data_IF_162747600742
#
_entry.id   IF_162747600742
#
_cell.length_a   1.000
_cell.length_b   1.000
_cell.length_c   1.000
_cell.angle_alpha   90.00
_cell.angle_beta   90.00
_cell.angle_gamma   90.00
#
_symmetry.space_group_name_H-M   'P 1'
#
loop_
_entity.id
_entity.type
_entity.pdbx_description
1 polymer ?
#
# COMPACT_ATOMS: atom_id res chain seq x y z
N UNK A 1 -12.42 4.97 15.49
CA UNK A 1 -11.61 6.40 14.43
C UNK A 1 -11.02 6.32 15.83
N UNK A 2 -11.15 7.24 16.89
CA UNK A 2 -10.14 7.37 18.04
C UNK A 2 -9.14 6.86 18.06
N UNK A 3 -9.16 5.21 18.22
CA UNK A 3 -8.26 4.10 18.86
C UNK A 3 -7.51 4.13 18.19
N UNK A 4 -8.14 3.91 16.49
CA UNK A 4 -6.81 3.83 15.41
C UNK A 4 -5.92 5.17 15.13
N UNK A 5 -6.34 6.45 15.69
CA UNK A 5 -5.65 7.56 15.64
C UNK A 5 -4.45 7.26 16.58
N UNK A 6 -4.95 7.10 17.76
CA UNK A 6 -4.18 7.09 19.16
C UNK A 6 -2.96 6.04 18.73
N UNK A 7 -3.64 4.42 17.81
CA UNK A 7 -2.67 3.70 17.51
C UNK A 7 -1.51 4.09 16.82
N UNK A 8 -1.92 4.90 15.53
CA UNK A 8 -0.93 5.61 14.68
C UNK A 8 -0.27 6.68 15.03
N UNK A 9 -0.64 7.67 16.00
CA UNK A 9 0.39 8.59 17.07
C UNK A 9 1.15 7.67 17.70
N UNK A 10 0.99 7.00 18.55
CA UNK A 10 1.57 5.78 19.25
C UNK A 10 2.69 5.47 18.51
N UNK A 11 2.73 4.73 17.23
CA UNK A 11 3.42 4.48 16.33
C UNK A 11 5.02 5.77 16.39
N UNK A 12 4.61 6.54 15.92
CA UNK A 12 5.48 7.95 15.25
C UNK A 12 6.49 7.90 16.31
N UNK A 13 7.16 7.71 17.37
CA UNK A 13 7.77 8.09 18.65
C UNK A 13 8.79 6.40 18.06
N UNK A 14 8.17 5.04 17.79
CA UNK A 14 8.88 4.04 17.33
C UNK A 14 9.52 4.26 15.76
N UNK A 15 8.89 5.01 14.85
CA UNK A 15 9.92 5.55 13.37
C UNK A 15 10.38 6.09 13.89
N UNK A 16 10.58 7.08 14.60
CA UNK A 16 11.49 7.70 14.83
C UNK A 16 12.99 7.84 15.18
N UNK A 17 12.58 6.80 16.64
CA UNK A 17 13.63 6.00 17.11
C UNK A 17 14.25 5.29 16.58
N UNK A 18 13.50 4.49 15.67
CA UNK A 18 13.92 3.34 14.49
C UNK A 18 14.75 4.16 13.45
N UNK A 19 14.48 5.23 12.73
CA UNK A 19 15.55 5.63 11.85
C UNK A 19 16.35 6.68 12.62
N UNK A 20 16.71 7.31 14.08
CA UNK A 20 17.92 7.56 14.20
C UNK A 20 19.00 6.70 14.43
N UNK A 21 18.22 5.12 14.85
CA UNK A 21 19.38 3.98 15.29
C UNK A 21 19.78 3.33 13.86
N UNK A 22 18.73 3.25 13.29
CA UNK A 22 19.27 3.26 11.75
C UNK A 22 19.85 3.67 10.88
N UNK A 23 19.89 4.69 11.27
CA UNK A 23 20.19 6.39 10.42
C UNK A 23 19.47 6.15 8.69
N UNK A 24 18.20 5.89 8.47
CA UNK A 24 17.71 5.47 7.66
C UNK A 24 16.15 5.80 8.19
N UNK A 25 15.84 6.30 7.13
CA UNK A 25 14.66 7.27 6.87
C UNK A 25 12.93 6.94 6.58
N UNK A 26 13.60 5.31 6.36
CA UNK A 26 12.17 4.27 5.51
C UNK A 26 11.63 3.17 6.29
N UNK A 27 11.98 4.13 7.55
CA UNK A 27 10.95 3.15 8.54
C UNK A 27 9.24 3.23 8.34
N UNK A 28 9.10 3.88 7.85
CA UNK A 28 7.46 3.95 7.72
C UNK A 28 7.09 3.24 6.53
N UNK A 29 8.04 3.33 5.54
CA UNK A 29 7.80 2.51 4.19
C UNK A 29 7.64 0.99 4.37
N UNK A 30 8.39 0.56 6.04
CA UNK A 30 8.87 -0.91 5.89
C UNK A 30 7.29 -1.62 6.54
N UNK A 31 6.46 -0.16 7.05
CA UNK A 31 4.64 -0.50 7.71
C UNK A 31 3.79 -0.39 6.80
N UNK A 32 4.08 0.22 5.84
CA UNK A 32 3.29 1.04 4.85
C UNK A 32 2.20 -0.13 4.43
N UNK A 33 2.75 -0.88 3.83
CA UNK A 33 1.80 -2.13 3.29
C UNK A 33 1.15 -3.25 4.43
N UNK A 34 1.42 -3.00 5.60
CA UNK A 34 0.24 -3.77 6.59
C UNK A 34 -0.72 -2.46 7.56
N UNK A 35 -0.11 -1.69 7.63
CA UNK A 35 -0.83 -0.58 8.81
C UNK A 35 -2.50 -0.29 7.85
N UNK A 36 -3.02 -0.40 7.15
CA UNK A 36 -4.02 -0.10 6.42
C UNK A 36 -4.50 -1.26 6.71
N UNK A 37 -4.46 -2.54 6.61
CA UNK A 37 -5.17 -4.01 7.14
C UNK A 37 -5.27 -3.80 8.36
N UNK A 38 -4.03 -3.24 9.32
CA UNK A 38 -4.26 -3.74 10.45
C UNK A 38 -5.45 -2.59 11.05
N UNK A 39 -5.48 -1.71 10.38
CA UNK A 39 -6.39 -0.42 10.80
C UNK A 39 -8.30 -1.05 10.38
N UNK A 40 -8.21 -2.01 9.32
CA UNK A 40 -9.79 -2.05 8.66
C UNK A 40 -10.07 -3.31 9.36
N UNK A 41 -9.11 -4.53 10.02
CA UNK A 41 -9.30 -5.16 10.51
C UNK A 41 -9.55 -5.08 12.34
N UNK A 42 -9.25 -4.18 12.69
CA UNK A 42 -9.43 -3.23 13.88
C UNK A 42 -10.94 -2.72 14.49
N UNK A 43 -11.14 -2.18 12.56
CA UNK A 43 -12.68 -1.75 12.62
C UNK A 43 -13.99 -3.05 12.40
N UNK A 44 -13.20 -3.90 12.06
CA UNK A 44 -14.03 -5.26 11.48
C UNK A 44 -14.06 -5.66 12.95
N UNK A 45 -13.46 -6.26 13.31
CA UNK A 45 -13.22 -6.57 14.97
C UNK A 45 -13.89 -5.85 16.29
N UNK A 46 -14.06 -4.52 16.51
CA UNK A 46 -14.93 -3.59 16.77
C UNK A 46 -16.55 -3.89 16.57
N UNK A 47 -16.62 -3.92 15.44
CA UNK A 47 -18.03 -4.01 15.28
C UNK A 47 -18.19 -5.81 15.32
N UNK A 48 -17.61 -6.64 15.58
CA UNK A 48 -18.02 -7.70 15.55
C UNK A 48 -18.36 -8.08 16.94
N UNK A 49 -17.40 -7.12 18.01
CA UNK A 49 -17.76 -7.67 19.40
C UNK A 49 -18.55 -6.50 19.76
N UNK A 50 -19.40 -5.66 19.41
CA UNK A 50 -20.44 -4.92 19.70
C UNK A 50 -21.95 -5.44 19.00
N UNK A 51 -21.69 -6.88 18.32
CA UNK A 51 -22.57 -7.45 17.74
C UNK A 51 -23.45 -7.15 16.11
N UNK A 52 -22.87 -5.98 15.81
CA UNK A 52 -23.26 -5.03 14.48
C UNK A 52 -22.49 -5.84 12.71
N UNK A 53 -23.16 -5.83 12.11
CA UNK A 53 -23.04 -6.38 11.10
C UNK A 53 -22.20 -6.24 10.51
N UNK A 54 -21.52 -7.15 9.67
CA UNK A 54 -19.91 -7.31 9.69
C UNK A 54 -19.19 -7.88 8.56
N UNK A 55 -20.92 -8.31 7.46
CA UNK A 55 -20.34 -8.74 6.03
C UNK A 55 -19.25 -7.86 5.06
N UNK A 56 -20.05 -6.66 4.56
CA UNK A 56 -18.65 -5.67 4.25
C UNK A 56 -17.97 -5.83 4.82
N UNK A 57 -17.50 -5.30 6.22
CA UNK A 57 -16.34 -4.99 6.96
C UNK A 57 -15.25 -6.06 6.79
N UNK A 58 -16.16 -7.89 6.99
CA UNK A 58 -15.21 -8.55 6.78
C UNK A 58 -15.17 -8.69 5.01
N UNK A 59 -15.55 -8.76 3.90
CA UNK A 59 -15.09 -8.59 2.87
C UNK A 59 -14.03 -7.62 2.63
N UNK A 60 -13.95 -6.33 3.29
CA UNK A 60 -12.97 -5.69 3.27
C UNK A 60 -11.58 -5.96 4.06
N UNK A 61 -12.11 -6.41 4.62
CA UNK A 61 -10.59 -7.03 5.98
C UNK A 61 -9.64 -8.46 5.21
N UNK A 62 -10.84 -9.34 4.23
CA UNK A 62 -10.27 -9.87 3.78
C UNK A 62 -9.44 -9.58 2.00
N UNK A 63 -10.24 -8.39 1.44
CA UNK A 63 -9.22 -7.88 0.50
C UNK A 63 -8.24 -7.07 0.72
N UNK A 64 -8.20 -6.18 1.18
CA UNK A 64 -7.45 -5.53 2.24
C UNK A 64 -5.98 -6.63 2.80
N UNK A 65 -6.16 -7.78 3.17
CA UNK A 65 -5.58 -8.77 3.65
C UNK A 65 -4.18 -9.33 1.96
N UNK A 66 -5.33 -9.60 1.33
CA UNK A 66 -4.96 -10.30 -0.14
C UNK A 66 -3.70 -8.86 -0.67
N UNK A 67 -4.19 -7.48 -0.51
CA UNK A 67 -3.64 -6.37 -0.97
C UNK A 67 -2.56 -6.21 0.20
N UNK A 68 -2.12 -6.60 1.72
CA UNK A 68 -1.08 -6.48 2.16
C UNK A 68 -0.17 -7.66 1.60
N UNK A 69 -0.53 -9.02 1.70
CA UNK A 69 0.16 -9.73 1.58
C UNK A 69 1.10 -9.74 0.24
N UNK A 70 0.62 -9.01 -0.97
CA UNK A 70 0.59 -8.77 -2.48
C UNK A 70 1.94 -8.10 -2.33
N UNK A 71 1.71 -6.70 -1.66
CA UNK A 71 2.62 -5.80 -1.69
C UNK A 71 3.50 -5.86 -0.42
N UNK A 72 3.38 -6.22 0.10
CA UNK A 72 4.46 -6.74 1.65
C UNK A 72 5.41 -7.56 0.55
N UNK A 73 4.97 -8.69 -0.07
CA UNK A 73 5.76 -9.86 -0.59
C UNK A 73 6.36 -8.98 -2.11
N UNK A 74 5.70 -7.81 -2.86
CA UNK A 74 6.68 -7.15 -3.66
C UNK A 74 7.40 -5.99 -3.35
N UNK A 75 7.22 -5.94 -1.75
CA UNK A 75 8.67 -4.76 -1.09
C UNK A 75 9.78 -5.79 -1.12
N UNK A 76 9.26 -6.58 -0.10
CA UNK A 76 10.44 -7.72 0.35
C UNK A 76 11.28 -8.12 -0.70
N UNK A 77 10.86 -8.81 -2.11
CA UNK A 77 11.72 -9.25 -3.17
C UNK A 77 12.50 -8.37 -3.91
N UNK A 78 12.02 -7.19 -3.73
CA UNK A 78 13.03 -5.88 -3.71
C UNK A 78 13.92 -5.27 -3.11
N UNK A 79 14.41 -6.26 -1.47
CA UNK A 79 15.06 -6.10 -0.65
C UNK A 79 14.70 -4.90 0.20
N UNK A 80 13.52 -4.42 -0.43
CA UNK A 80 12.98 -3.19 0.70
C UNK A 80 13.57 -3.44 2.33
N UNK A 81 13.00 -4.75 2.99
CA UNK A 81 13.55 -5.77 4.46
C UNK A 81 14.72 -5.59 4.96
N UNK A 82 15.84 -5.22 3.73
CA UNK A 82 17.09 -5.63 3.97
C UNK A 82 17.77 -4.01 5.18
N UNK A 83 18.70 -4.66 5.65
CA UNK A 83 19.76 -3.49 6.54
C UNK A 83 20.17 -2.52 5.51
N UNK A 84 20.01 -1.32 5.79
CA UNK A 84 20.20 -0.39 4.73
C UNK A 84 19.72 0.04 3.37
N UNK A 85 18.67 -1.05 3.49
CA UNK A 85 17.92 -0.30 2.39
C UNK A 85 17.18 0.95 2.47
N UNK A 86 17.13 1.72 2.17
CA UNK A 86 16.89 2.97 2.12
C UNK A 86 16.27 3.48 0.46
N UNK A 87 15.20 4.11 0.74
CA UNK A 87 14.05 5.01 -0.86
C UNK A 87 15.51 6.39 -0.73
N UNK A 88 15.65 5.83 -1.96
CA UNK A 88 16.68 7.00 -2.34
C UNK A 88 16.42 8.31 -2.61
N UNK A 89 15.23 9.13 -2.23
CA UNK A 89 14.71 10.52 -1.90
C UNK A 89 15.20 10.97 -0.82
N UNK A 90 15.50 10.12 0.23
CA UNK A 90 16.09 10.53 1.91
C UNK A 90 17.49 10.79 1.79
N UNK A 91 18.16 10.41 1.01
CA UNK A 91 19.83 10.46 0.99
C UNK A 91 20.02 12.33 -0.22
N UNK A 92 19.08 12.20 -0.91
CA UNK A 92 18.84 13.68 -1.65
C UNK A 92 18.36 14.88 -0.99
N UNK A 93 17.08 14.12 -0.27
CA UNK A 93 16.87 15.51 1.31
C UNK A 93 17.84 15.74 2.11
N UNK A 94 18.58 15.00 2.68
CA UNK A 94 19.94 15.32 3.47
C UNK A 94 20.72 16.32 3.21
N UNK A 95 21.01 15.46 1.93
CA UNK A 95 22.09 16.59 1.21
C UNK A 95 21.78 18.00 1.01
N UNK A 96 20.38 18.22 0.57
CA UNK A 96 19.32 19.63 0.80
C UNK A 96 19.33 20.33 1.70
N UNK A 97 18.99 19.67 2.88
CA UNK A 97 18.79 20.14 3.88
C UNK A 97 19.55 19.77 4.86
N UNK A 98 21.13 20.45 4.89
CA UNK A 98 22.46 20.61 5.35
C UNK A 98 22.09 20.62 7.01
N UNK A 99 21.49 20.20 7.62
CA UNK A 99 21.10 20.87 9.03
C UNK A 99 20.53 19.96 9.33
N UNK A 100 21.26 18.64 10.34
CA UNK A 100 20.67 17.43 11.38
C UNK A 100 18.95 18.17 12.10
N UNK A 101 19.08 19.30 12.91
CA UNK A 101 18.10 19.91 13.61
C UNK A 101 16.68 19.96 12.90
N UNK A 102 17.10 20.73 11.56
CA UNK A 102 15.65 20.76 10.75
C UNK A 102 15.60 19.39 9.90
N UNK A 103 16.37 18.52 9.84
CA UNK A 103 16.57 17.05 9.42
C UNK A 103 14.90 16.49 10.14
N UNK A 104 16.07 16.60 11.74
CA UNK A 104 15.20 15.95 12.42
C UNK A 104 13.51 16.09 12.68
N UNK A 105 13.57 17.10 12.62
CA UNK A 105 12.20 18.59 12.76
C UNK A 105 11.29 17.70 11.25
N UNK A 106 12.16 17.59 10.08
CA UNK A 106 11.22 17.01 9.08
C UNK A 106 10.93 15.53 9.28
N UNK A 107 11.85 14.25 9.43
CA UNK A 107 11.50 12.91 9.76
C UNK A 107 10.36 13.05 11.12
N UNK A 108 10.34 14.32 12.46
CA UNK A 108 9.36 13.68 13.33
C UNK A 108 8.28 14.16 12.60
N UNK A 109 7.40 15.62 11.66
CA UNK A 109 6.42 15.90 11.23
C UNK A 109 6.16 15.36 9.89
N UNK A 110 6.43 15.21 9.13
CA UNK A 110 6.51 14.91 7.46
C UNK A 110 6.99 13.80 7.61
N UNK A 111 7.59 12.65 7.65
CA UNK A 111 7.98 11.16 8.00
C UNK A 111 7.08 10.63 8.95
N UNK A 112 7.75 10.69 10.40
CA UNK A 112 6.75 9.66 11.32
C UNK A 112 5.44 10.49 11.31
N UNK A 113 4.99 11.48 11.72
CA UNK A 113 3.51 12.11 12.12
C UNK A 113 1.93 12.20 10.32
N UNK A 114 2.82 12.47 9.64
CA UNK A 114 2.41 12.53 8.39
C UNK A 114 2.23 11.36 7.93
N UNK A 115 2.90 11.03 7.28
CA UNK A 115 3.17 9.06 6.97
C UNK A 115 2.13 8.21 7.29
N UNK A 116 1.88 8.32 8.90
CA UNK A 116 1.45 7.22 10.42
C UNK A 116 -0.45 7.76 9.95
N UNK A 117 -0.62 8.94 10.09
CA UNK A 117 -2.12 9.04 10.21
C UNK A 117 -2.32 9.26 8.62
N UNK A 118 -1.98 9.34 7.59
CA UNK A 118 -1.71 9.44 6.39
C UNK A 118 -2.68 7.64 5.68
N UNK A 119 -1.42 6.61 6.57
CA UNK A 119 -1.86 5.37 6.41
C UNK A 119 -3.61 5.18 7.13
N UNK A 120 -3.71 5.85 8.53
CA UNK A 120 -4.93 5.47 9.01
C UNK A 120 -5.70 6.27 8.23
N UNK A 121 -5.56 7.66 7.29
CA UNK A 121 -6.77 8.37 6.73
C UNK A 121 -7.19 7.49 5.75
N UNK A 122 -6.26 6.76 5.18
CA UNK A 122 -6.64 5.77 3.83
C UNK A 122 -7.68 5.38 3.92
N UNK A 123 -7.90 4.41 5.53
CA UNK A 123 -8.44 3.56 5.72
C UNK A 123 -10.49 3.87 6.12
N UNK A 124 -10.65 5.27 6.18
CA UNK A 124 -11.21 6.41 6.48
C UNK A 124 -12.47 5.53 5.47
N UNK A 125 -12.23 5.15 4.63
CA UNK A 125 -13.94 4.37 3.86
C UNK A 125 -14.59 3.34 4.70
N UNK A 126 -13.57 2.28 5.61
CA UNK A 126 -13.68 1.27 6.23
C UNK A 126 -14.77 1.39 7.55
N UNK A 127 -13.82 2.72 8.38
CA UNK A 127 -14.78 3.52 9.06
C UNK A 127 -16.23 3.98 8.66
N UNK A 128 -16.30 4.55 8.04
CA UNK A 128 -17.75 4.86 7.00
C UNK A 128 -18.85 3.84 7.15
N UNK A 129 -18.35 2.34 6.67
CA UNK A 129 -19.09 1.27 6.71
C UNK A 129 -19.19 0.96 8.03
N UNK A 130 -18.16 1.10 9.01
CA UNK A 130 -18.67 0.84 10.97
C UNK A 130 -19.63 1.88 11.48
N UNK A 131 -19.94 3.24 10.62
CA UNK A 131 -20.68 3.55 11.31
C UNK A 131 -22.14 3.47 10.65
N UNK A 132 -22.04 3.34 9.30
CA UNK A 132 -23.65 3.11 8.98
C UNK A 132 -23.98 1.87 9.16
N UNK A 133 -22.89 0.89 9.89
CA UNK A 133 -23.52 -0.65 10.37
C UNK A 133 -24.00 -0.10 11.92
N UNK A 134 -23.94 1.07 12.23
CA UNK A 134 -24.73 1.51 13.68
C UNK A 134 -26.44 1.81 13.40
N UNK A 135 -26.44 2.43 12.10
CA UNK A 135 -27.83 2.80 11.82
C UNK A 135 -29.26 2.11 11.87
N UNK A 136 -30.54 2.27 13.03
CA UNK A 136 -31.23 1.54 12.72
C UNK A 136 -32.05 0.69 11.79
N UNK A 137 -31.98 1.19 10.44
CA UNK A 137 -32.88 1.22 9.33
C UNK A 137 -32.28 0.21 8.12
N UNK A 138 -31.35 0.40 7.81
CA UNK A 138 -30.26 -0.44 7.40
C UNK A 138 -29.98 -1.69 7.18
N UNK A 139 -31.18 -2.09 6.89
CA UNK A 139 -30.95 -3.86 6.57
C UNK A 139 -29.90 -4.09 5.94
N UNK A 140 -28.62 -4.76 6.89
CA UNK A 140 -27.23 -4.56 5.48
C UNK A 140 -27.54 -5.69 5.07
N UNK A 141 -28.27 -6.49 4.16
CA UNK A 141 -27.92 -7.34 4.08
C UNK A 141 -27.11 -7.15 2.45
N UNK A 142 -26.06 -7.55 2.65
CA UNK A 142 -24.97 -8.09 1.53
C UNK A 142 -25.59 -7.85 0.30
N UNK A 143 -25.65 -6.91 -0.57
CA UNK A 143 -26.53 -6.55 -2.14
C UNK A 143 -25.54 -6.59 -3.36
N UNK A 144 -26.09 -6.75 -4.00
CA UNK A 144 -25.47 -6.96 -5.43
C UNK A 144 -24.32 -5.79 -5.61
N UNK A 145 -24.76 -4.60 -5.02
CA UNK A 145 -23.54 -3.66 -5.45
C UNK A 145 -22.80 -3.83 -4.20
N UNK A 146 -22.21 -4.35 -2.95
CA UNK A 146 -21.69 -4.96 -2.34
C UNK A 146 -20.72 -6.08 -2.85
N UNK A 147 -21.46 -6.72 -3.73
CA UNK A 147 -21.16 -8.32 -4.59
C UNK A 147 -19.88 -7.23 -5.62
N UNK A 148 -20.81 -6.63 -6.78
CA UNK A 148 -19.63 -5.24 -7.68
C UNK A 148 -18.58 -4.94 -7.16
N UNK A 149 -18.78 -4.46 -5.81
CA UNK A 149 -17.32 -3.53 -5.58
C UNK A 149 -16.46 -4.63 -5.05
N UNK A 150 -17.05 -5.60 -4.38
CA UNK A 150 -15.78 -6.71 -3.92
C UNK A 150 -15.01 -7.31 -4.89
N UNK A 151 -15.84 -7.60 -6.16
CA UNK A 151 -15.45 -8.03 -7.20
C UNK A 151 -14.37 -7.20 -8.43
N UNK A 152 -14.65 -5.96 -8.26
CA UNK A 152 -13.74 -4.65 -8.94
C UNK A 152 -12.42 -4.77 -8.01
N UNK A 153 -12.69 -4.64 -6.75
CA UNK A 153 -11.49 -4.35 -6.14
C UNK A 153 -10.91 -5.95 -5.90
N UNK A 154 -11.39 -6.88 -5.82
CA UNK A 154 -10.42 -8.33 -6.34
C UNK A 154 -9.74 -8.09 -7.77
N UNK A 155 -10.75 -7.53 -8.58
CA UNK A 155 -10.04 -7.88 -10.11
C UNK A 155 -8.77 -6.48 -10.19
N UNK A 156 -8.74 -5.66 -9.40
CA UNK A 156 -7.65 -4.63 -9.55
C UNK A 156 -6.41 -5.62 -8.60
N UNK A 157 -6.56 -6.48 -7.48
CA UNK A 157 -5.70 -6.53 -7.11
C UNK A 157 -4.60 -7.43 -8.18
N UNK A 158 -5.38 -8.53 -8.17
CA UNK A 158 -5.22 -9.00 -9.96
C UNK A 158 -4.37 -8.68 -10.92
N UNK A 159 -4.52 -7.28 -11.77
CA UNK A 159 -3.87 -6.60 -12.41
C UNK A 159 -2.65 -5.81 -11.81
N UNK A 160 -2.43 -5.72 -10.28
CA UNK A 160 -1.34 -5.29 -9.67
C UNK A 160 -0.62 -6.54 -9.26
N UNK A 161 -1.38 -7.71 -9.35
CA UNK A 161 -0.07 -8.84 -9.53
C UNK A 161 0.60 -9.45 -10.93
N UNK A 162 -0.11 -9.04 -11.64
CA UNK A 162 0.14 -9.31 -13.00
C UNK A 162 1.41 -7.92 -13.19
N UNK A 163 1.04 -6.88 -12.91
CA UNK A 163 1.46 -6.07 -13.29
C UNK A 163 3.02 -5.90 -12.46
N UNK A 164 3.33 -5.87 -11.74
CA UNK A 164 4.24 -6.26 -10.57
C UNK A 164 5.27 -6.91 -11.38
N UNK A 165 4.52 -8.49 -11.57
CA UNK A 165 5.37 -9.98 -11.87
C UNK A 165 5.79 -9.55 -13.29
N UNK A 166 4.90 -9.27 -14.35
CA UNK A 166 5.71 -8.37 -15.41
C UNK A 166 6.96 -7.51 -15.41
N UNK A 167 6.87 -6.69 -14.59
CA UNK A 167 7.84 -5.48 -14.35
C UNK A 167 9.28 -6.23 -13.52
N UNK A 168 9.26 -6.96 -12.71
CA UNK A 168 10.21 -8.17 -12.03
C UNK A 168 10.59 -8.50 -12.63
N UNK A 169 10.02 -9.34 -13.79
CA UNK A 169 10.74 -10.39 -14.79
C UNK A 169 11.83 -9.63 -15.38
N UNK A 170 11.22 -8.34 -16.05
CA UNK A 170 12.05 -7.46 -16.61
C UNK A 170 13.02 -7.09 -16.05
N UNK A 171 12.71 -6.73 -15.37
CA UNK A 171 14.04 -6.05 -14.26
C UNK A 171 15.61 -7.42 -14.07
N UNK A 172 14.97 -8.37 -13.42
CA UNK A 172 15.70 -9.38 -13.50
C UNK A 172 16.39 -9.59 -14.64
N UNK A 173 15.21 -9.78 -16.30
CA UNK A 173 16.23 -9.98 -17.30
C UNK A 173 17.21 -8.98 -17.33
N UNK A 174 16.76 -7.35 -17.30
CA UNK A 174 17.98 -6.35 -18.22
C UNK A 174 19.15 -6.39 -16.87
N UNK A 175 18.41 -6.71 -15.48
CA UNK A 175 19.75 -6.74 -15.08
C UNK A 175 20.57 -7.96 -14.97
N UNK A 176 20.48 -9.04 -15.91
CA UNK A 176 21.25 -9.93 -16.26
C UNK A 176 21.84 -9.59 -17.34
N UNK A 177 21.28 -8.70 -18.66
CA UNK A 177 21.64 -8.49 -19.51
C UNK A 177 22.81 -7.68 -19.82
N UNK A 178 22.36 -6.57 -18.53
CA UNK A 178 23.96 -5.08 -18.16
C UNK A 178 25.25 -6.33 -17.33
N UNK A 179 25.14 -7.14 -17.06
CA UNK A 179 26.18 -7.83 -16.41
C UNK A 179 26.60 -9.10 -17.20
N UNK A 180 26.39 -9.89 -18.32
CA UNK A 180 26.52 -11.16 -18.89
C UNK A 180 26.45 -11.00 -20.56
N UNK A 181 25.83 -9.49 -21.37
CA UNK A 181 25.56 -9.56 -22.79
C UNK A 181 24.68 -10.34 -23.08
N UNK A 182 23.89 -11.38 -22.19
CA UNK A 182 22.97 -12.72 -22.67
C UNK A 182 21.79 -11.71 -22.74
N UNK A 183 21.29 -11.79 -23.80
CA UNK A 183 19.85 -11.90 -23.87
C UNK A 183 18.27 -12.92 -23.37
N UNK A 184 17.98 -12.75 -22.24
CA UNK A 184 17.18 -13.30 -21.46
C UNK A 184 16.04 -14.17 -22.60
N UNK A 185 15.90 -15.39 -22.45
CA UNK A 185 14.86 -16.34 -23.43
C UNK A 185 13.24 -15.15 -23.18
N UNK A 186 12.80 -14.87 -24.13
CA UNK A 186 11.18 -14.38 -24.03
C UNK A 186 11.43 -12.95 -24.30
N UNK A 187 12.79 -12.33 -24.21
CA UNK A 187 12.90 -10.73 -24.45
C UNK A 187 13.72 -10.61 -25.58
N UNK A 188 13.69 -9.59 -26.14
CA UNK A 188 14.68 -9.05 -27.71
C UNK A 188 15.98 -7.93 -26.95
N UNK A 189 16.55 -7.99 -27.66
CA UNK A 189 17.99 -7.16 -27.31
C UNK A 189 17.22 -5.63 -27.33
N UNK A 190 16.67 -5.25 -28.43
CA UNK A 190 15.43 -3.69 -28.44
C UNK A 190 14.73 -3.94 -27.20
N UNK A 191 14.33 -4.62 -26.71
CA UNK A 191 13.37 -4.37 -25.46
C UNK A 191 13.93 -4.35 -24.47
N UNK A 192 15.48 -5.02 -23.82
CA UNK A 192 15.97 -4.49 -22.72
C UNK A 192 17.07 -3.70 -22.68
N UNK A 193 17.15 -2.84 -24.41
CA UNK A 193 17.59 -1.38 -24.38
C UNK A 193 17.03 -0.37 -24.14
N UNK A 194 15.56 -0.67 -24.38
CA UNK A 194 15.01 1.08 -24.08
C UNK A 194 14.82 1.26 -22.75
N UNK A 195 15.50 0.28 -21.98
CA UNK A 195 15.09 0.90 -20.63
C UNK A 195 13.90 0.46 -19.62
N UNK A 196 12.68 0.11 -20.53
CA UNK A 196 11.69 -0.28 -19.53
C UNK A 196 10.61 -1.10 -19.94
N UNK A 197 9.62 -1.79 -19.46
CA UNK A 197 8.53 -2.45 -20.23
C UNK A 197 7.40 -2.18 -21.11
N UNK A 198 7.37 -2.74 -22.09
CA UNK A 198 6.52 -2.23 -23.20
C UNK A 198 5.55 -3.17 -23.87
N UNK A 199 5.41 -4.58 -23.17
CA UNK A 199 4.52 -5.63 -23.61
C UNK A 199 3.50 -5.66 -22.54
N UNK A 200 2.65 -6.61 -22.41
CA UNK A 200 1.70 -7.05 -21.36
C UNK A 200 0.84 -5.81 -21.10
N UNK A 201 0.51 -5.75 -19.99
CA UNK A 201 -0.34 -4.56 -19.19
C UNK A 201 0.46 -3.23 -19.35
N UNK A 202 1.71 -3.18 -19.68
CA UNK A 202 2.72 -2.32 -19.49
C UNK A 202 2.78 -1.58 -21.22
N UNK A 203 1.80 -2.19 -22.24
CA UNK A 203 1.79 -1.51 -23.57
C UNK A 203 0.38 -0.75 -23.39
N UNK A 204 -0.77 -0.96 -22.41
CA UNK A 204 -1.84 0.08 -22.41
C UNK A 204 -1.70 1.28 -21.20
N UNK A 205 -0.82 0.76 -19.97
CA UNK A 205 -0.46 2.56 -19.58
C UNK A 205 0.95 2.05 -18.76
N UNK A 206 1.44 3.31 -18.99
CA UNK A 206 3.11 3.40 -18.33
C UNK A 206 3.05 2.61 -16.74
N UNK A 207 1.90 2.72 -16.27
CA UNK A 207 2.39 2.30 -14.66
C UNK A 207 0.46 1.64 -14.12
N UNK A 208 0.29 0.21 -14.76
CA UNK A 208 -0.49 -0.53 -14.82
C UNK A 208 -0.93 -0.64 -13.30
N UNK A 209 0.08 -0.92 -12.71
CA UNK A 209 0.09 -1.41 -11.07
C UNK A 209 -0.43 0.10 -10.22
N UNK A 210 0.19 0.95 -10.61
CA UNK A 210 -0.13 2.07 -9.82
C UNK A 210 -1.59 2.66 -10.22
N UNK A 211 -2.03 2.32 -11.49
CA UNK A 211 -3.51 2.71 -12.11
C UNK A 211 -4.04 2.19 -11.37
N UNK A 212 -4.13 0.52 -10.94
CA UNK A 212 -4.96 -0.33 -10.23
C UNK A 212 -5.11 0.09 -8.87
N UNK A 213 -3.86 0.42 -8.18
CA UNK A 213 -3.98 0.99 -6.89
C UNK A 213 -4.92 2.09 -6.53
N UNK A 214 -4.45 2.91 -7.96
CA UNK A 214 -5.67 4.37 -7.69
C UNK A 214 -6.55 4.13 -7.64
N UNK A 215 -7.11 2.60 -8.62
CA UNK A 215 -8.64 2.37 -8.95
C UNK A 215 -8.95 1.45 -7.36
N UNK A 216 -8.33 0.69 -6.72
CA UNK A 216 -9.03 0.05 -5.12
C UNK A 216 -8.92 1.27 -4.73
N UNK A 217 -8.81 2.24 -4.29
CA UNK A 217 -8.66 3.17 -2.95
C UNK A 217 -10.17 3.67 -3.86
N UNK A 218 -10.58 4.16 -4.94
CA UNK A 218 -11.32 4.81 -5.34
C UNK A 218 -12.81 4.15 -5.33
N UNK A 219 -12.28 3.22 -5.39
CA UNK A 219 -13.71 1.71 -5.09
C UNK A 219 -13.59 1.75 -3.61
N UNK A 220 -13.19 1.38 -3.07
CA UNK A 220 -13.32 1.91 -1.64
C UNK A 220 -14.11 3.03 -1.03
N UNK A 221 -13.67 3.96 -1.54
CA UNK A 221 -14.37 5.54 -1.37
C UNK A 221 -15.66 5.30 -1.71
N UNK A 222 -16.24 4.97 -3.08
CA UNK A 222 -17.36 4.46 -3.69
C UNK A 222 -18.18 4.23 -2.95
N UNK A 223 -17.80 2.99 -2.84
CA UNK A 223 -18.45 1.56 -1.96
C UNK A 223 -19.08 2.55 -0.61
N UNK A 224 -17.88 2.98 -0.03
CA UNK A 224 -18.73 3.93 1.09
C UNK A 224 -19.51 4.79 1.51
N UNK A 225 -19.18 5.36 0.14
CA UNK A 225 -20.34 6.32 0.11
C UNK A 225 -21.59 5.78 -0.86
N UNK A 226 -21.61 4.72 -1.50
CA UNK A 226 -22.91 4.22 -1.44
C UNK A 226 -23.94 3.41 -1.23
N UNK A 227 -24.88 4.55 -0.85
CA UNK A 227 -25.98 4.45 0.30
C UNK A 227 -25.99 4.69 2.11
#
# INVERSE_FOLDING_TARGET
MLTAIAFALALCPFFVIAAEIRNNYSQVDCWWPILPSIYNLHFYAWAYGNGLPTDRLQTVGVISLLWTVRLTYNYWRKGGYSWGAEDYRWPILREQVNNRFLFFLFDVTFIALTQSLLLCAVTAPTYLLTLLAQLPKTGSTFDIADLVFSRLLFFYILIEIVADEQQWRYQQAKYKYRNTGIVAKGYDKEDLERGFVVSGLWSYSRHPNFAAEQAIWLTFYIWSSYK
#
